data_IF_122491110650
#
_entry.id   IF_122491110650
#
_cell.length_a   1.000
_cell.length_b   1.000
_cell.length_c   1.000
_cell.angle_alpha   90.00
_cell.angle_beta   90.00
_cell.angle_gamma   90.00
#
_symmetry.space_group_name_H-M   'P 1'
#
loop_
_entity.id
_entity.type
_entity.pdbx_description
1 polymer ?
#
# COMPACT_ATOMS: atom_id res chain seq x y z
N UNK A 1 45.16 -16.81 -10.93
CA UNK A 1 44.14 -15.95 -10.41
C UNK A 1 44.20 -14.55 -10.62
N UNK A 2 42.70 -14.69 -11.88
CA UNK A 2 42.72 -13.15 -12.41
C UNK A 2 41.94 -12.41 -11.15
N UNK A 3 41.96 -11.30 -10.77
CA UNK A 3 41.61 -10.62 -9.91
C UNK A 3 40.33 -9.50 -10.81
N UNK A 4 39.71 -10.28 -11.02
CA UNK A 4 38.16 -9.41 -12.05
C UNK A 4 37.61 -8.12 -10.65
N UNK A 5 37.65 -7.12 -11.39
CA UNK A 5 37.62 -6.04 -11.01
C UNK A 5 36.10 -5.82 -11.10
N UNK A 6 34.90 -6.57 -9.90
CA UNK A 6 33.60 -6.42 -10.28
C UNK A 6 33.18 -4.87 -9.27
N UNK A 7 32.76 -4.49 -10.77
CA UNK A 7 31.86 -3.23 -10.05
C UNK A 7 30.31 -3.75 -9.31
N UNK A 8 29.96 -2.56 -8.54
CA UNK A 8 28.66 -2.64 -7.81
C UNK A 8 27.90 -3.12 -8.82
N UNK A 9 27.39 -2.57 -9.81
CA UNK A 9 26.43 -2.04 -10.61
C UNK A 9 26.23 -3.97 -11.03
N UNK A 10 27.58 -4.52 -11.00
CA UNK A 10 27.30 -5.76 -11.84
C UNK A 10 26.65 -6.59 -11.08
N UNK A 11 26.80 -6.64 -9.43
CA UNK A 11 26.00 -7.60 -8.57
C UNK A 11 24.02 -6.64 -8.52
N UNK A 12 23.38 -5.82 -9.05
CA UNK A 12 22.39 -5.78 -9.03
C UNK A 12 21.36 -6.76 -9.17
N UNK A 13 21.58 -7.28 -10.33
CA UNK A 13 21.08 -8.45 -10.40
C UNK A 13 20.51 -9.89 -9.42
N UNK A 14 21.95 -9.82 -9.04
CA UNK A 14 22.45 -10.76 -7.51
C UNK A 14 21.37 -10.84 -5.99
N UNK A 15 21.33 -8.61 -6.13
CA UNK A 15 20.80 -8.59 -5.15
C UNK A 15 18.82 -8.54 -5.72
N UNK A 16 18.09 -8.48 -6.80
CA UNK A 16 17.01 -8.43 -7.07
C UNK A 16 16.85 -10.06 -6.46
N UNK A 17 17.36 -10.82 -7.21
CA UNK A 17 16.95 -12.44 -6.87
C UNK A 17 17.17 -12.88 -5.89
N UNK A 18 17.91 -12.46 -5.11
CA UNK A 18 17.95 -12.45 -3.75
C UNK A 18 16.62 -11.86 -2.74
N UNK A 19 16.62 -10.57 -3.24
CA UNK A 19 15.59 -10.01 -2.46
C UNK A 19 14.36 -10.54 -2.77
N UNK A 20 13.64 -11.07 -4.25
CA UNK A 20 12.41 -11.47 -4.00
C UNK A 20 12.51 -12.74 -4.13
N UNK A 21 13.32 -13.93 -4.20
CA UNK A 21 12.94 -15.19 -3.20
C UNK A 21 13.38 -15.12 -1.95
N UNK A 22 13.98 -14.14 -1.11
CA UNK A 22 13.70 -14.12 0.60
C UNK A 22 12.42 -13.70 0.60
N UNK A 23 12.15 -12.41 0.00
CA UNK A 23 10.85 -11.83 -0.15
C UNK A 23 9.36 -12.60 0.13
N UNK A 24 9.43 -13.08 -0.72
CA UNK A 24 8.32 -14.79 -0.98
C UNK A 24 8.51 -15.24 0.05
N UNK A 25 9.71 -15.82 0.32
CA UNK A 25 9.98 -16.91 1.44
C UNK A 25 9.42 -16.45 2.82
N UNK A 26 9.74 -15.11 3.27
CA UNK A 26 10.12 -14.49 4.41
C UNK A 26 7.87 -14.03 4.40
N UNK A 27 7.16 -13.60 3.55
CA UNK A 27 5.97 -13.31 3.37
C UNK A 27 5.25 -14.83 3.77
N UNK A 28 5.66 -15.92 3.21
CA UNK A 28 5.29 -17.41 3.17
C UNK A 28 5.18 -17.69 4.92
N UNK A 29 6.39 -17.67 5.26
CA UNK A 29 6.80 -18.50 6.94
C UNK A 29 5.87 -17.39 7.88
N UNK A 30 5.90 -16.20 7.41
CA UNK A 30 4.99 -15.43 8.47
C UNK A 30 3.59 -15.54 8.53
N UNK A 31 3.05 -15.59 6.97
CA UNK A 31 1.81 -16.04 7.34
C UNK A 31 1.43 -17.23 7.47
N UNK A 32 1.98 -18.19 7.77
CA UNK A 32 1.79 -19.78 8.39
C UNK A 32 2.45 -19.73 9.41
N UNK A 33 3.24 -18.92 10.10
CA UNK A 33 2.98 -18.47 11.84
C UNK A 33 2.11 -17.89 12.07
N UNK A 34 1.17 -17.06 11.33
CA UNK A 34 0.02 -16.13 11.89
C UNK A 34 -1.05 -17.09 12.10
N UNK A 35 -0.81 -18.11 11.03
CA UNK A 35 -2.50 -19.15 10.39
C UNK A 35 -1.52 -20.32 10.91
N UNK A 36 -1.41 -20.24 12.12
CA UNK A 36 -0.83 -21.92 12.83
C UNK A 36 -1.45 -23.07 12.67
N UNK A 37 -3.07 -22.96 12.87
CA UNK A 37 -3.88 -23.88 12.55
C UNK A 37 -4.02 -24.63 11.45
N UNK A 38 -4.60 -23.44 10.62
CA UNK A 38 -4.62 -23.88 9.63
C UNK A 38 -3.07 -24.58 8.89
N UNK A 39 -2.06 -24.25 9.15
CA UNK A 39 -0.79 -25.03 8.65
C UNK A 39 -0.52 -26.16 9.21
N UNK A 40 -0.83 -26.23 10.37
CA UNK A 40 -0.83 -27.99 10.90
C UNK A 40 -1.85 -28.55 10.21
N UNK A 41 -2.92 -28.39 10.29
CA UNK A 41 -4.28 -29.11 9.33
C UNK A 41 -3.61 -29.60 7.77
N UNK A 42 -3.15 -28.35 7.12
CA UNK A 42 -2.46 -28.96 5.73
C UNK A 42 -1.01 -28.18 5.52
N UNK A 43 -0.14 -28.73 6.08
CA UNK A 43 1.20 -28.08 5.42
C UNK A 43 1.84 -27.81 4.15
N UNK A 44 1.25 -28.78 3.44
CA UNK A 44 1.69 -28.85 1.82
C UNK A 44 0.87 -28.06 1.39
N UNK A 45 -0.17 -27.82 1.30
CA UNK A 45 -1.35 -26.94 0.30
C UNK A 45 -0.68 -25.88 0.93
N UNK A 46 -0.40 -25.36 2.57
CA UNK A 46 -0.37 -23.84 2.99
C UNK A 46 1.03 -23.59 2.83
N UNK A 47 2.19 -24.43 2.14
CA UNK A 47 3.39 -24.12 1.34
C UNK A 47 3.05 -23.67 -0.15
N UNK A 48 2.25 -24.81 -0.74
CA UNK A 48 2.27 -24.41 -1.98
C UNK A 48 1.21 -23.93 -2.48
N UNK A 49 0.58 -23.01 -1.94
CA UNK A 49 -0.62 -22.09 -2.36
C UNK A 49 0.05 -20.76 -2.55
N UNK A 50 -1.08 -20.24 -3.39
CA UNK A 50 -0.32 -18.61 -4.21
C UNK A 50 -0.93 -17.95 -2.94
N UNK A 51 -1.96 -17.86 -2.68
CA UNK A 51 -2.83 -17.51 -0.93
C UNK A 51 -1.74 -17.42 -0.12
N UNK A 52 -2.14 -16.25 0.60
CA UNK A 52 -1.67 -15.90 1.98
C UNK A 52 0.07 -15.90 1.97
N UNK A 53 0.44 -14.19 2.16
CA UNK A 53 1.28 -13.78 1.74
C UNK A 53 1.24 -12.63 3.04
N UNK A 54 1.81 -12.45 3.94
CA UNK A 54 2.50 -11.11 4.73
C UNK A 54 3.33 -10.46 4.46
N UNK A 55 2.94 -8.87 4.13
CA UNK A 55 3.78 -8.19 3.65
C UNK A 55 5.15 -8.05 4.15
N UNK A 56 4.96 -7.85 5.92
CA UNK A 56 5.76 -7.33 6.80
C UNK A 56 6.88 -8.82 7.28
N UNK A 57 6.49 -10.06 6.96
CA UNK A 57 7.27 -10.60 6.60
C UNK A 57 8.11 -10.90 5.17
N UNK A 58 7.88 -10.80 4.38
CA UNK A 58 8.64 -10.40 3.61
C UNK A 58 9.61 -9.80 3.06
N UNK A 59 9.14 -8.27 3.86
CA UNK A 59 10.06 -6.96 4.12
C UNK A 59 10.99 -7.26 5.21
N UNK A 60 11.23 -7.87 6.33
CA UNK A 60 11.85 -8.29 7.22
C UNK A 60 12.52 -9.67 6.58
N UNK A 61 12.81 -10.35 6.14
CA UNK A 61 13.50 -11.57 5.90
C UNK A 61 14.15 -11.08 4.40
N UNK A 62 13.57 -9.87 2.86
CA UNK A 62 14.30 -9.44 2.23
C UNK A 62 15.78 -8.55 2.81
N UNK A 63 14.62 -7.91 3.82
CA UNK A 63 15.69 -6.98 4.35
C UNK A 63 17.24 -7.32 5.13
N UNK A 64 17.25 -8.84 5.73
CA UNK A 64 18.06 -9.24 6.87
C UNK A 64 19.09 -9.74 5.65
N UNK A 65 18.49 -10.12 4.70
CA UNK A 65 18.96 -11.18 3.17
C UNK A 65 19.73 -10.05 2.56
N UNK A 66 19.57 -8.98 1.93
CA UNK A 66 20.23 -7.85 1.07
C UNK A 66 21.06 -7.75 2.14
N UNK A 67 21.03 -6.97 3.50
CA UNK A 67 21.99 -6.69 4.58
C UNK A 67 22.97 -7.54 4.78
N UNK A 68 22.99 -8.43 4.50
CA UNK A 68 24.03 -9.32 5.14
C UNK A 68 24.55 -9.92 4.00
N UNK A 69 24.13 -9.84 3.17
CA UNK A 69 24.72 -10.09 1.44
C UNK A 69 25.93 -8.63 1.29
N UNK A 70 24.96 -7.40 1.38
CA UNK A 70 25.80 -6.43 1.01
C UNK A 70 26.83 -6.29 1.95
N UNK A 71 26.91 -6.60 3.29
CA UNK A 71 28.01 -6.54 4.23
C UNK A 71 28.65 -7.21 3.72
N UNK A 72 28.80 -8.62 3.49
CA UNK A 72 29.40 -9.77 3.02
C UNK A 72 30.62 -9.31 1.56
N UNK A 73 29.92 -8.68 0.79
CA UNK A 73 30.39 -7.99 -0.28
C UNK A 73 30.85 -6.42 -0.19
N UNK A 74 30.83 -5.90 0.82
CA UNK A 74 31.83 -4.93 1.67
C UNK A 74 31.08 -3.68 0.42
N UNK A 75 29.49 -3.53 0.33
CA UNK A 75 29.04 -2.54 -0.22
C UNK A 75 28.67 -1.87 0.96
N UNK A 76 28.77 -0.12 0.07
CA UNK A 76 27.84 0.46 1.03
C UNK A 76 26.76 0.81 1.04
N UNK A 77 26.33 0.04 2.85
CA UNK A 77 24.86 0.00 2.62
C UNK A 77 23.83 1.38 2.81
N UNK A 78 24.68 2.42 3.14
CA UNK A 78 23.82 3.93 2.84
C UNK A 78 23.91 4.12 1.47
N UNK A 79 24.63 4.24 0.55
CA UNK A 79 24.66 4.67 -0.53
C UNK A 79 23.70 3.41 -1.18
N UNK A 80 23.29 1.76 -0.90
CA UNK A 80 22.82 0.98 -1.31
C UNK A 80 20.91 1.51 -1.24
N UNK A 81 20.72 1.62 0.16
CA UNK A 81 19.35 2.11 0.20
C UNK A 81 18.64 3.08 -0.38
N UNK A 82 19.96 4.37 -0.15
CA UNK A 82 19.55 5.55 -1.30
C UNK A 82 18.79 5.27 -2.70
N UNK A 83 20.08 4.00 -3.53
CA UNK A 83 19.42 3.83 -4.59
C UNK A 83 18.09 3.09 -4.89
N UNK A 84 18.12 2.40 -3.62
CA UNK A 84 16.90 1.47 -3.61
C UNK A 84 15.17 2.43 -3.58
N UNK A 85 15.18 3.57 -2.85
CA UNK A 85 14.69 4.98 -1.94
C UNK A 85 13.24 4.97 -3.63
N UNK A 86 14.28 5.40 -4.45
CA UNK A 86 12.82 5.81 -5.70
C UNK A 86 12.12 4.63 -6.27
N UNK A 87 13.00 3.28 -6.14
CA UNK A 87 12.77 1.95 -6.51
C UNK A 87 11.58 1.45 -6.11
N UNK A 88 11.37 1.33 -4.49
CA UNK A 88 10.53 0.99 -3.42
C UNK A 88 9.57 2.02 -3.82
N UNK A 89 9.15 3.61 -3.98
CA UNK A 89 8.53 4.09 -4.08
C UNK A 89 7.44 3.57 -5.58
N UNK A 90 7.84 3.49 -6.68
CA UNK A 90 7.89 2.89 -8.18
C UNK A 90 6.82 1.53 -7.38
N UNK A 91 7.80 0.63 -6.94
CA UNK A 91 7.38 -0.33 -6.36
C UNK A 91 5.80 -0.33 -5.76
N UNK A 92 6.23 0.55 -5.15
CA UNK A 92 4.46 0.69 -4.15
C UNK A 92 3.40 0.98 -5.15
N UNK A 93 3.42 2.48 -5.93
CA UNK A 93 2.46 2.56 -6.44
C UNK A 93 2.02 1.68 -7.55
N UNK A 94 3.26 0.79 -8.58
CA UNK A 94 2.31 -0.76 -9.25
C UNK A 94 2.05 -1.48 -8.31
N UNK A 95 2.67 -1.67 -7.10
CA UNK A 95 1.21 -2.74 -6.45
C UNK A 95 -0.29 -2.23 -6.20
N UNK A 96 -0.31 -1.14 -5.93
CA UNK A 96 -1.31 -0.46 -5.77
C UNK A 96 -2.03 -0.26 -6.93
N UNK A 97 -1.62 -0.42 -8.21
CA UNK A 97 -2.55 -0.92 -9.67
C UNK A 97 -3.10 -2.77 -9.20
N UNK A 98 -2.14 -2.89 -9.03
CA UNK A 98 -2.81 -4.35 -8.57
C UNK A 98 -3.80 -4.43 -7.73
N UNK A 99 -3.93 -3.80 -6.76
CA UNK A 99 -4.94 -3.70 -5.50
C UNK A 99 -6.50 -3.08 -6.29
N UNK A 100 -6.06 -2.12 -6.78
CA UNK A 100 -7.25 -1.35 -7.99
C UNK A 100 -7.81 -1.89 -8.93
N UNK A 101 -7.06 -2.86 -10.01
CA UNK A 101 -7.86 -3.30 -10.70
C UNK A 101 -8.59 -4.36 -10.30
N UNK A 102 -7.81 -5.44 -9.50
CA UNK A 102 -8.33 -6.40 -9.04
C UNK A 102 -9.63 -6.70 -8.14
N UNK A 103 -9.29 -5.19 -7.29
CA UNK A 103 -10.65 -4.68 -6.60
C UNK A 103 -10.42 -5.71 -5.09
N UNK A 104 -9.45 -6.46 -4.18
CA UNK A 104 -8.83 -6.40 -3.66
C UNK A 104 -9.61 -6.36 -2.04
N UNK A 105 -10.28 -5.58 -2.03
CA UNK A 105 -10.84 -4.80 -0.73
C UNK A 105 -9.78 -3.68 -0.25
N UNK A 106 -8.75 -3.09 -0.80
CA UNK A 106 -8.06 -2.05 0.00
C UNK A 106 -8.94 -0.60 -0.51
N UNK A 107 -10.23 -0.53 -0.71
CA UNK A 107 -10.65 0.86 -0.92
C UNK A 107 -10.85 1.31 0.17
N UNK A 108 -11.28 3.03 -0.11
CA UNK A 108 -11.71 3.49 0.75
C UNK A 108 -13.38 3.44 1.57
N UNK A 109 -13.73 4.51 2.60
CA UNK A 109 -15.39 4.69 3.12
C UNK A 109 -16.26 4.60 1.96
N UNK A 110 -17.23 4.78 1.88
CA UNK A 110 -18.30 4.78 1.01
C UNK A 110 -18.42 6.30 0.51
N UNK A 111 -18.82 6.45 -0.73
CA UNK A 111 -18.70 8.21 -1.02
C UNK A 111 -20.18 7.80 -1.28
N UNK A 112 -21.13 8.39 0.00
CA UNK A 112 -22.54 9.12 -0.06
C UNK A 112 -22.78 10.00 -1.02
N UNK A 113 -22.28 10.76 -1.58
CA UNK A 113 -22.87 11.21 -3.06
C UNK A 113 -22.67 10.49 -4.31
N UNK A 114 -22.39 9.25 -3.94
CA UNK A 114 -22.73 8.16 -5.43
C UNK A 114 -22.93 7.17 -5.15
N UNK A 115 -24.28 6.55 -5.89
CA UNK A 115 -25.04 5.13 -6.12
C UNK A 115 -23.48 4.32 -7.71
N UNK A 116 -23.96 3.58 -7.28
CA UNK A 116 -23.39 2.82 -8.69
C UNK A 116 -24.83 1.68 -9.29
N UNK A 117 -24.62 1.82 -10.47
CA UNK A 117 -25.58 1.20 -11.63
C UNK A 117 -25.29 -0.45 -11.65
N UNK A 118 -26.08 -0.92 -11.09
CA UNK A 118 -25.76 -2.49 -10.53
C UNK A 118 -25.48 -3.22 -12.34
N UNK A 119 -25.72 -2.53 -12.94
CA UNK A 119 -25.95 -3.23 -14.76
C UNK A 119 -24.79 -2.55 -15.57
N UNK A 120 -24.17 -1.34 -15.14
CA UNK A 120 -23.02 -0.99 -15.76
C UNK A 120 -21.71 -0.79 -14.94
N UNK A 121 -22.18 -0.72 -13.85
CA UNK A 121 -20.65 -0.63 -12.73
C UNK A 121 -20.24 0.54 -12.32
N UNK A 122 -20.97 1.47 -13.14
CA UNK A 122 -20.65 2.83 -12.96
C UNK A 122 -21.16 3.35 -11.64
N UNK A 123 -20.39 4.39 -11.42
CA UNK A 123 -20.90 5.26 -10.51
C UNK A 123 -21.50 6.40 -10.62
N UNK A 124 -22.91 6.90 -10.24
CA UNK A 124 -24.23 7.60 -10.34
C UNK A 124 -24.28 8.43 -9.62
N UNK A 125 -24.44 9.78 -9.70
CA UNK A 125 -24.52 11.09 -8.76
C UNK A 125 -26.04 10.43 -8.13
N UNK A 126 -26.16 11.00 -6.72
CA UNK A 126 -26.98 10.83 -5.89
C UNK A 126 -27.62 12.19 -5.15
N UNK A 127 -28.68 11.80 -4.65
CA UNK A 127 -29.08 13.01 -3.82
C UNK A 127 -28.81 12.95 -2.56
N UNK A 128 -28.54 13.49 -1.28
CA UNK A 128 -27.67 13.40 -0.44
C UNK A 128 -29.05 12.51 0.94
N UNK A 129 -30.36 12.67 0.52
CA UNK A 129 -31.38 11.40 1.11
C UNK A 129 -31.13 10.14 0.53
N UNK A 130 -30.67 9.72 -0.85
CA UNK A 130 -30.67 8.78 -1.44
C UNK A 130 -29.54 7.42 -0.85
N UNK A 131 -28.74 7.61 0.26
CA UNK A 131 -27.89 6.94 0.73
C UNK A 131 -28.46 6.05 1.54
N UNK A 132 -29.14 6.29 2.67
CA UNK A 132 -30.29 5.52 3.73
C UNK A 132 -31.09 4.46 2.52
N UNK A 133 -31.75 5.32 1.27
CA UNK A 133 -32.32 4.00 0.58
C UNK A 133 -31.80 3.56 -0.34
N UNK A 134 -30.38 3.76 -0.62
CA UNK A 134 -29.19 2.41 -1.09
C UNK A 134 -28.95 1.93 -0.25
N UNK A 135 -28.49 2.38 0.82
CA UNK A 135 -28.04 1.19 1.97
C UNK A 135 -29.44 0.31 2.50
N UNK A 136 -30.70 0.58 2.71
CA UNK A 136 -31.94 -0.48 3.12
C UNK A 136 -32.36 -1.32 1.71
N UNK A 137 -32.00 -0.65 0.64
CA UNK A 137 -32.10 -1.31 -0.45
C UNK A 137 -31.30 -2.69 -0.62
N UNK A 138 -30.23 -2.65 -0.56
CA UNK A 138 -29.02 -3.35 0.28
C UNK A 138 -28.90 -4.38 1.10
N UNK A 139 -29.95 -3.88 2.38
CA UNK A 139 -29.87 -4.36 3.42
C UNK A 139 -29.02 -5.52 3.93
N UNK A 140 -29.23 -6.72 3.08
CA UNK A 140 -28.56 -8.05 3.09
C UNK A 140 -27.26 -7.79 3.07
N UNK A 141 -26.64 -7.51 2.09
CA UNK A 141 -25.22 -6.80 2.40
C UNK A 141 -24.49 -6.02 3.47
N UNK A 142 -25.22 -5.07 3.97
CA UNK A 142 -24.68 -4.28 4.72
C UNK A 142 -25.00 -4.66 5.99
N UNK A 143 -25.79 -5.24 6.41
CA UNK A 143 -26.14 -6.10 7.28
C UNK A 143 -25.25 -7.61 8.01
N UNK A 144 -24.65 -7.80 6.75
CA UNK A 144 -23.45 -9.01 7.03
C UNK A 144 -22.31 -8.52 7.09
N UNK A 145 -22.14 -6.97 7.24
CA UNK A 145 -20.62 -6.15 7.65
C UNK A 145 -20.94 -5.13 8.80
N UNK A 146 -21.82 -4.90 8.68
CA UNK A 146 -21.79 -3.68 9.97
C UNK A 146 -23.22 -3.76 10.72
N UNK A 147 -22.99 -3.61 11.91
CA UNK A 147 -24.14 -4.10 12.77
C UNK A 147 -25.13 -2.78 12.84
N UNK A 148 -25.09 -2.21 12.71
CA UNK A 148 -26.09 -1.04 12.50
C UNK A 148 -25.76 0.17 11.16
N UNK A 149 -26.80 0.70 10.20
CA UNK A 149 -26.52 1.49 9.25
C UNK A 149 -25.56 2.73 9.76
N UNK A 150 -25.70 3.38 10.98
CA UNK A 150 -24.71 4.53 11.87
C UNK A 150 -23.99 4.29 11.82
N UNK A 151 -23.09 3.18 11.28
CA UNK A 151 -21.94 2.65 11.45
C UNK A 151 -20.67 2.10 10.42
N UNK A 152 -21.85 2.29 9.09
CA UNK A 152 -21.39 2.58 7.97
C UNK A 152 -20.52 3.70 8.01
N UNK A 153 -19.43 3.45 7.26
CA UNK A 153 -18.29 4.67 7.28
C UNK A 153 -18.50 5.03 6.07
N UNK A 154 -19.01 6.57 6.13
CA UNK A 154 -18.80 7.56 4.67
C UNK A 154 -19.24 8.58 4.89
N UNK A 155 -18.54 9.51 3.79
CA UNK A 155 -18.75 10.39 3.99
C UNK A 155 -19.52 11.27 2.32
N UNK A 156 -19.70 12.28 2.09
CA UNK A 156 -20.02 12.72 0.87
C UNK A 156 -19.24 13.72 0.54
N UNK A 157 -18.56 13.67 -0.62
CA UNK A 157 -17.90 14.08 -1.39
C UNK A 157 -18.16 14.24 -2.95
N UNK A 158 -19.12 15.26 -3.60
CA UNK A 158 -19.19 15.45 -4.88
C UNK A 158 -17.98 16.10 -5.19
N UNK A 159 -17.91 15.76 -6.79
CA UNK A 159 -16.94 16.07 -7.54
C UNK A 159 -17.03 17.45 -7.83
N UNK A 160 -16.24 18.84 -7.58
CA UNK A 160 -15.82 20.23 -7.72
C UNK A 160 -16.53 20.56 -9.00
N UNK A 161 -17.07 21.58 -9.25
CA UNK A 161 -17.60 21.81 -10.86
C UNK A 161 -16.51 22.45 -11.24
N UNK A 162 -15.01 22.87 -10.94
CA UNK A 162 -14.10 23.12 -11.82
C UNK A 162 -13.68 22.02 -11.56
N UNK A 163 -13.60 20.65 -11.64
CA UNK A 163 -12.94 19.24 -12.03
C UNK A 163 -13.99 18.71 -13.21
N UNK A 164 -15.15 19.06 -13.29
CA UNK A 164 -15.91 19.07 -14.47
C UNK A 164 -15.57 18.18 -15.44
N UNK A 165 -14.41 18.59 -15.66
CA UNK A 165 -13.39 17.34 -17.02
C UNK A 165 -12.80 16.18 -16.56
N UNK A 166 -13.04 16.35 -15.39
CA UNK A 166 -12.30 14.42 -14.59
C UNK A 166 -13.42 13.23 -15.11
N UNK A 167 -13.24 12.22 -15.21
CA UNK A 167 -14.64 11.16 -14.69
C UNK A 167 -14.74 11.52 -13.60
N UNK A 168 -16.00 10.64 -13.34
CA UNK A 168 -16.44 10.26 -11.99
C UNK A 168 -15.83 9.51 -10.93
N UNK A 169 -15.34 8.19 -11.89
CA UNK A 169 -14.61 6.93 -11.15
C UNK A 169 -13.11 7.64 -10.71
N UNK A 170 -12.41 8.44 -10.58
CA UNK A 170 -11.87 9.18 -9.46
C UNK A 170 -12.13 9.20 -8.08
N UNK A 171 -13.20 9.48 -8.05
CA UNK A 171 -14.41 10.16 -6.88
C UNK A 171 -14.95 8.73 -6.20
N UNK A 172 -15.51 8.31 -6.95
CA UNK A 172 -16.30 7.60 -6.30
C UNK A 172 -16.34 6.26 -7.81
N UNK A 173 -15.60 4.75 -7.29
CA UNK A 173 -15.86 3.93 -7.80
C UNK A 173 -16.43 2.78 -7.43
N UNK A 174 -17.13 2.01 -8.32
CA UNK A 174 -18.05 0.62 -7.73
C UNK A 174 -17.22 -0.66 -7.42
N UNK A 175 -16.03 -0.82 -7.80
CA UNK A 175 -15.31 -1.98 -7.98
C UNK A 175 -16.28 -3.36 -8.49
N UNK A 176 -16.48 -3.27 -9.72
CA UNK A 176 -17.44 -4.49 -10.30
C UNK A 176 -16.64 -5.47 -10.82
N UNK A 177 -16.68 -6.54 -10.62
CA UNK A 177 -15.98 -7.77 -10.86
C UNK A 177 -14.68 -8.00 -9.83
N UNK A 178 -14.80 -7.43 -8.79
CA UNK A 178 -13.85 -7.32 -7.89
C UNK A 178 -13.30 -9.04 -7.20
N UNK A 179 -11.89 -9.51 -7.01
CA UNK A 179 -11.41 -10.67 -6.57
C UNK A 179 -12.29 -10.99 -5.33
N UNK A 180 -12.33 -10.31 -4.38
CA UNK A 180 -12.95 -10.81 -3.09
C UNK A 180 -14.60 -11.52 -3.11
N UNK A 181 -15.41 -10.91 -4.34
CA UNK A 181 -16.97 -10.90 -4.47
C UNK A 181 -17.11 -10.44 -3.28
N UNK A 182 -17.05 -9.18 -3.70
CA UNK A 182 -17.97 -8.43 -2.06
C UNK A 182 -18.89 -7.36 -2.97
N UNK A 183 -20.28 -6.94 -2.34
CA UNK A 183 -21.31 -6.13 -3.34
C UNK A 183 -22.12 -7.18 -3.43
N UNK A 184 -22.97 -7.08 -4.50
CA UNK A 184 -24.28 -7.51 -5.10
C UNK A 184 -23.85 -7.97 -6.60
N UNK A 185 -24.84 -8.58 -7.00
CA UNK A 185 -24.88 -9.55 -8.48
C UNK A 185 -25.15 -8.39 -9.65
N UNK A 186 -24.03 -8.23 -10.40
CA UNK A 186 -24.20 -7.65 -11.55
C UNK A 186 -25.23 -8.55 -12.47
N UNK A 187 -26.61 -7.88 -12.92
CA UNK A 187 -27.29 -8.08 -13.80
C UNK A 187 -26.52 -8.85 -15.09
N UNK A 188 -27.23 -10.06 -15.69
CA UNK A 188 -26.49 -11.22 -16.59
C UNK A 188 -25.28 -11.20 -16.91
N UNK A 189 -24.66 -11.33 -16.08
CA UNK A 189 -23.22 -11.60 -15.37
C UNK A 189 -23.59 -12.91 -15.17
N UNK A 190 -22.48 -14.05 -15.35
CA UNK A 190 -22.62 -15.21 -15.25
C UNK A 190 -21.06 -15.43 -15.13
N UNK A 191 -20.33 -16.14 -13.88
CA UNK A 191 -19.10 -16.37 -13.60
C UNK A 191 -18.50 -16.60 -12.00
N UNK A 192 -17.50 -16.32 -11.44
CA UNK A 192 -16.92 -16.55 -10.55
C UNK A 192 -16.95 -14.82 -10.12
N UNK A 193 -17.14 -13.99 -10.92
CA UNK A 193 -16.44 -12.47 -10.30
C UNK A 193 -17.55 -11.53 -10.93
N UNK A 194 -18.53 -11.74 -10.65
CA UNK A 194 -19.61 -10.84 -11.04
C UNK A 194 -20.48 -10.30 -9.89
N UNK A 195 -19.48 -9.38 -8.58
CA UNK A 195 -20.43 -8.55 -8.03
C UNK A 195 -19.31 -7.24 -7.99
N UNK A 196 -20.43 -6.29 -7.65
CA UNK A 196 -20.07 -4.82 -7.77
C UNK A 196 -20.59 -4.44 -6.45
N UNK A 197 -20.05 -2.99 -5.28
CA UNK A 197 -20.33 -2.89 -4.63
C UNK A 197 -21.85 -2.19 -4.92
N UNK A 198 -22.69 -2.10 -3.77
CA UNK A 198 -23.97 -0.99 -4.53
C UNK A 198 -23.73 0.15 -4.45
N UNK A 199 -22.88 0.72 -3.41
CA UNK A 199 -22.82 2.25 -3.44
C UNK A 199 -21.16 2.36 -3.91
N UNK A 200 -20.90 3.35 -4.33
CA UNK A 200 -19.25 3.72 -4.55
C UNK A 200 -18.93 3.69 -3.39
N UNK A 201 -17.56 3.53 -3.43
CA UNK A 201 -16.10 3.89 -2.43
C UNK A 201 -14.99 5.24 -3.16
N UNK A 202 -14.87 5.75 -1.91
CA UNK A 202 -13.30 6.58 -2.38
C UNK A 202 -12.06 5.55 -2.99
N UNK A 203 -11.72 5.22 -4.49
CA UNK A 203 -10.71 4.72 -5.16
C UNK A 203 -9.81 4.73 -4.40
N UNK A 204 -9.30 5.28 -2.86
CA UNK A 204 -8.24 4.99 -2.40
C UNK A 204 -6.44 4.27 -2.97
N UNK A 205 -6.47 3.18 -3.71
CA UNK A 205 -5.20 2.45 -4.82
C UNK A 205 -5.27 3.52 -5.71
N UNK A 206 -6.12 4.16 -6.10
CA UNK A 206 -5.62 4.95 -7.44
C UNK A 206 -5.32 6.14 -6.65
N UNK A 207 -5.80 6.84 -5.61
CA UNK A 207 -4.87 7.64 -4.90
C UNK A 207 -3.49 7.92 -4.12
N UNK A 208 -2.83 6.57 -3.65
CA UNK A 208 -2.04 5.53 -3.94
C UNK A 208 -1.16 5.85 -4.88
N UNK A 209 -2.11 5.34 -5.95
CA UNK A 209 -0.92 4.88 -6.96
C UNK A 209 -0.30 6.45 -8.10
N UNK A 210 -1.41 7.90 -7.93
CA UNK A 210 -1.29 9.31 -8.03
C UNK A 210 -0.36 10.01 -7.63
N UNK A 211 -0.09 9.16 -5.95
CA UNK A 211 0.92 10.32 -5.02
C UNK A 211 2.16 9.87 -5.35
N UNK A 212 2.29 8.08 -5.04
CA UNK A 212 3.23 7.52 -5.13
C UNK A 212 4.18 7.91 -6.50
N UNK A 213 3.57 7.98 -7.71
CA UNK A 213 4.07 8.00 -9.01
C UNK A 213 4.80 9.73 -8.34
N UNK A 214 3.76 10.75 -8.15
CA UNK A 214 4.38 11.94 -8.22
C UNK A 214 5.82 11.65 -6.97
N UNK A 215 5.96 11.40 -5.88
CA UNK A 215 6.50 10.89 -5.20
C UNK A 215 8.01 10.52 -5.57
N UNK A 216 7.77 9.43 -6.12
CA UNK A 216 8.85 8.78 -7.17
C UNK A 216 9.61 9.69 -8.02
N UNK A 217 8.88 10.62 -9.06
CA UNK A 217 9.18 11.76 -9.20
C UNK A 217 10.53 12.67 -9.01
N UNK A 218 9.38 13.26 -7.52
CA UNK A 218 10.44 13.89 -6.41
C UNK A 218 11.86 13.26 -5.99
N UNK A 219 11.89 12.05 -5.69
CA UNK A 219 13.12 11.01 -5.00
C UNK A 219 14.08 10.94 -6.36
N UNK A 220 13.33 10.44 -7.67
CA UNK A 220 14.00 10.49 -8.91
C UNK A 220 15.09 11.56 -9.47
N UNK A 221 14.29 13.10 -8.87
CA UNK A 221 14.76 14.50 -9.68
C UNK A 221 15.36 14.54 -8.60
N UNK A 222 15.70 14.68 -7.06
CA UNK A 222 16.64 15.18 -6.00
C UNK A 222 17.86 13.88 -6.06
N UNK A 223 17.57 13.17 -6.43
CA UNK A 223 18.82 11.66 -6.25
C UNK A 223 19.83 12.00 -6.72
N UNK A 224 20.49 12.94 -7.70
CA UNK A 224 21.82 13.25 -8.34
C UNK A 224 22.18 14.22 -7.32
N UNK A 225 21.39 15.55 -6.64
CA UNK A 225 21.69 16.63 -6.10
C UNK A 225 22.15 16.37 -4.57
N UNK A 226 21.78 15.19 -4.05
CA UNK A 226 21.90 14.87 -2.39
C UNK A 226 23.37 13.90 -2.70
N UNK A 227 24.03 14.58 -2.32
CA UNK A 227 25.60 14.05 -2.03
C UNK A 227 25.58 12.70 -0.75
N UNK A 228 24.82 13.15 0.20
CA UNK A 228 25.40 12.28 1.91
C UNK A 228 24.21 11.33 1.71
N UNK A 229 25.23 9.87 1.24
CA UNK A 229 24.92 8.38 1.57
C UNK A 229 23.64 8.33 2.83
N UNK A 230 22.29 8.13 2.26
CA UNK A 230 21.21 7.42 3.61
C UNK A 230 20.22 8.82 3.82
N UNK A 231 20.67 10.14 2.96
CA UNK A 231 19.73 10.91 3.21
C UNK A 231 18.40 10.79 2.37
N UNK A 232 18.29 10.03 1.04
CA UNK A 232 17.30 10.30 0.19
C UNK A 232 16.76 8.70 0.61
N UNK A 233 16.93 7.65 1.22
CA UNK A 233 16.13 7.13 1.79
C UNK A 233 15.27 7.26 3.21
N UNK A 234 16.22 8.33 3.82
CA UNK A 234 15.30 9.39 4.63
C UNK A 234 14.13 9.98 4.46
N UNK A 235 14.49 10.51 3.86
CA UNK A 235 13.10 11.55 2.52
C UNK A 235 12.05 10.35 2.34
N UNK A 236 12.62 9.41 1.58
CA UNK A 236 11.58 8.19 1.21
C UNK A 236 10.71 7.58 2.44
N UNK A 237 11.44 7.47 3.55
CA UNK A 237 10.47 7.25 5.08
C UNK A 237 9.36 8.24 5.09
N UNK A 238 9.80 9.73 5.09
CA UNK A 238 9.19 10.68 5.79
C UNK A 238 8.10 10.77 4.89
N UNK A 239 8.48 10.47 3.11
CA UNK A 239 7.26 10.82 2.19
C UNK A 239 6.28 9.84 2.31
N UNK A 240 6.46 8.66 2.33
CA UNK A 240 6.02 7.39 2.61
C UNK A 240 5.01 6.81 3.87
N UNK A 241 5.75 7.71 4.65
CA UNK A 241 4.30 7.83 6.59
C UNK A 241 3.80 9.00 6.03
N UNK A 242 4.34 10.37 5.64
CA UNK A 242 3.09 11.11 5.07
C UNK A 242 2.07 10.48 4.08
N UNK A 243 2.26 10.25 3.08
CA UNK A 243 1.17 9.68 2.28
C UNK A 243 0.74 8.10 2.73
N UNK A 244 1.23 7.71 3.73
CA UNK A 244 0.13 6.51 4.08
C UNK A 244 -0.59 7.35 5.60
N UNK A 245 0.05 8.11 6.46
CA UNK A 245 -0.83 8.47 7.46
C UNK A 245 -2.04 9.72 6.50
N UNK A 246 -2.20 9.84 6.00
CA UNK A 246 -3.10 11.17 4.99
C UNK A 246 -4.36 9.77 4.32
N UNK A 247 -4.02 8.84 3.65
CA UNK A 247 -4.36 7.63 2.70
C UNK A 247 -5.35 7.29 3.81
N UNK A 248 -5.02 6.57 5.08
CA UNK A 248 -5.57 5.88 6.35
C UNK A 248 -6.67 6.94 7.10
N UNK A 249 -7.23 8.14 6.62
CA UNK A 249 -8.13 8.60 6.75
C UNK A 249 -9.05 8.67 6.07
N UNK A 250 -8.93 8.18 5.25
CA UNK A 250 -10.30 7.69 4.27
C UNK A 250 -10.25 6.02 4.01
N UNK A 251 -9.91 5.37 5.06
CA UNK A 251 -9.98 3.76 4.15
C UNK A 251 -10.54 3.15 5.98
N UNK A 252 -11.05 2.05 5.97
CA UNK A 252 -11.73 1.39 6.71
C UNK A 252 -10.99 0.63 7.28
N UNK A 253 -10.35 1.16 8.42
CA UNK A 253 -9.31 -0.17 9.03
C UNK A 253 -9.67 -0.04 10.77
N UNK A 254 -9.23 -1.39 11.40
CA UNK A 254 -9.42 -1.52 12.80
C UNK A 254 -8.36 -0.47 13.64
N UNK A 255 -9.32 -0.12 13.92
CA UNK A 255 -8.34 1.17 15.60
C UNK A 255 -8.05 0.44 16.76
N UNK A 256 -7.22 0.56 17.35
CA UNK A 256 -6.71 -0.17 18.44
C UNK A 256 -7.26 1.20 19.36
N UNK A 257 -7.36 0.61 20.75
CA UNK A 257 -7.55 1.72 22.04
C UNK A 257 -6.00 1.80 22.69
N UNK A 258 -5.18 2.88 22.68
CA UNK A 258 -4.15 3.13 23.58
C UNK A 258 -4.09 4.73 24.19
N UNK A 259 -4.50 3.79 25.31
CA UNK A 259 -4.71 5.67 26.52
C UNK A 259 -5.58 6.41 26.16
N UNK A 260 -6.96 5.41 25.38
CA UNK A 260 -7.54 6.77 25.03
C UNK A 260 -7.65 7.81 23.34
N UNK A 261 -6.69 6.90 23.04
CA UNK A 261 -6.37 7.55 21.34
C UNK A 261 -6.67 5.91 20.63
N UNK A 262 -7.28 6.15 19.35
CA UNK A 262 -7.70 5.18 18.61
C UNK A 262 -7.12 5.19 17.51
N UNK A 263 -5.80 5.33 17.18
CA UNK A 263 -4.89 5.05 15.86
C UNK A 263 -4.93 3.44 15.13
N UNK A 264 -4.95 3.39 14.27
CA UNK A 264 -5.06 2.36 13.36
C UNK A 264 -3.50 1.97 13.33
N UNK A 265 -2.93 0.72 13.29
CA UNK A 265 -1.81 -0.21 12.91
C UNK A 265 -0.93 0.64 11.53
N UNK A 266 -1.84 1.25 11.22
CA UNK A 266 -0.88 2.26 9.45
C UNK A 266 -0.92 3.32 9.83
N UNK A 267 -1.54 3.96 11.09
CA UNK A 267 -0.93 5.43 11.68
C UNK A 267 0.25 5.20 12.38
N UNK A 268 0.33 4.34 13.30
CA UNK A 268 1.57 4.25 14.69
C UNK A 268 2.74 4.01 13.58
N UNK A 269 2.70 3.30 12.47
CA UNK A 269 3.60 2.69 11.36
C UNK A 269 4.41 3.63 10.89
N UNK A 270 3.30 4.73 9.84
CA UNK A 270 3.37 5.66 8.96
C UNK A 270 4.15 7.10 10.14
N UNK A 271 3.61 7.18 11.22
CA UNK A 271 4.25 8.26 12.67
C UNK A 271 5.68 7.68 12.78
N UNK A 272 6.06 6.64 12.80
CA UNK A 272 7.31 5.83 13.10
C UNK A 272 8.48 5.67 12.33
N UNK A 273 7.53 6.03 10.70
CA UNK A 273 8.25 5.98 9.47
C UNK A 273 8.92 7.94 9.28
N UNK A 274 8.02 8.42 9.64
CA UNK A 274 8.58 9.94 9.58
C UNK A 274 9.86 9.96 10.83
N UNK A 275 9.06 9.70 11.72
CA UNK A 275 10.16 10.28 12.99
C UNK A 275 11.40 9.54 12.41
N UNK A 276 11.60 8.21 12.17
CA UNK A 276 12.42 7.79 11.66
C UNK A 276 13.66 8.14 10.69
N UNK A 277 12.64 8.72 9.72
CA UNK A 277 13.42 9.19 8.49
C UNK A 277 13.89 10.64 8.90
N UNK A 278 13.55 11.24 9.64
CA UNK A 278 14.06 12.86 10.58
C UNK A 278 15.53 12.01 11.30
N UNK A 279 15.16 11.60 12.12
CA UNK A 279 16.46 10.88 12.79
C UNK A 279 17.72 10.66 11.85
N UNK A 280 17.11 9.47 10.86
CA UNK A 280 18.22 9.03 10.00
C UNK A 280 18.88 10.29 8.98
N UNK A 281 18.14 11.70 8.40
CA UNK A 281 18.70 12.58 7.88
C UNK A 281 19.43 13.13 9.18
N UNK A 282 19.36 13.31 10.46
CA UNK A 282 19.95 13.95 11.31
C UNK A 282 21.56 13.22 11.12
N UNK A 283 21.35 12.08 11.74
CA UNK A 283 22.53 11.37 11.85
C UNK A 283 23.27 11.19 10.61
N UNK A 284 22.63 11.11 9.70
CA UNK A 284 24.12 11.17 8.54
C UNK A 284 24.38 12.54 8.31
N UNK A 285 23.47 13.85 8.42
CA UNK A 285 24.33 15.42 8.11
C UNK A 285 25.24 15.43 8.81
N UNK A 286 25.00 14.89 10.58
CA UNK A 286 26.22 15.41 11.35
C UNK A 286 27.26 14.69 11.02
N UNK A 287 26.99 13.49 10.44
CA UNK A 287 28.14 12.19 10.45
C UNK A 287 29.24 12.90 9.21
N UNK A 288 28.23 13.22 8.35
CA UNK A 288 29.48 13.85 7.15
C UNK A 288 29.93 15.71 7.55
N UNK A 289 29.19 16.21 8.28
CA UNK A 289 29.56 17.47 8.62
C UNK A 289 31.06 17.58 9.79
N UNK A 290 30.97 16.14 10.08
CA UNK A 290 32.47 15.65 11.52
C UNK A 290 33.46 15.31 10.73
N UNK A 291 33.39 14.41 9.65
CA UNK A 291 34.19 13.69 8.90
C UNK A 291 34.56 15.23 7.46
N UNK A 292 33.82 16.15 7.01
CA UNK A 292 34.45 17.26 6.56
C UNK A 292 35.26 18.10 7.45
N UNK A 293 35.46 18.54 9.15
CA UNK A 293 36.08 19.10 9.67
C UNK A 293 37.67 18.31 9.89
N UNK A 294 37.34 17.65 9.77
CA UNK A 294 38.72 16.29 10.21
C UNK A 294 39.86 16.30 9.01
N UNK A 295 38.86 16.42 7.68
CA UNK A 295 40.21 17.01 6.45
C UNK A 295 40.32 17.51 6.26
#
# INVERSE_FOLDING_TARGET
EETVLVMPHHRVPDIIVKAAIAGLLGAKIFHNLENWNDFVQDPIGALLSFSGLTFYGGLIVAAIVIISYARKKQFNIRALIDSAAPALMLAYAIGRMGCHFSGDGDWGIYNSAYAVDTNTGHAVKMAPATFQDAVQKNAGFFQQQYAAVEKIPHAAFEKPAALGFLPDWLFAYGYPHNVIKEGVQIAGCDGPYCKVLPVAVYPTPLYEIIVCLALFGILWAIRKRIKIPGVIFGIYLILNGVERFFIEKIRVDTRYDIFGFHPTQAEIISTLLVIGGIILIGIYRKNSTAANKLS
#
